data_IF_947823745548
#
_entry.id   IF_947823745548
#
_cell.length_a   1.000
_cell.length_b   1.000
_cell.length_c   1.000
_cell.angle_alpha   90.00
_cell.angle_beta   90.00
_cell.angle_gamma   90.00
#
_symmetry.space_group_name_H-M   'P 1'
#
loop_
_entity.id
_entity.type
_entity.pdbx_description
1 polymer ?
#
# COMPACT_ATOMS: atom_id res chain seq x y z
N UNK A 1 3.56 4.23 21.17
CA UNK A 1 3.52 3.07 19.95
C UNK A 1 3.20 2.27 20.33
N UNK A 2 2.18 1.75 20.21
CA UNK A 2 1.87 0.08 20.24
C UNK A 2 1.83 -0.28 18.48
N UNK A 3 2.53 -1.72 18.26
CA UNK A 3 2.55 -2.17 17.44
C UNK A 3 1.39 -2.31 16.73
N UNK A 4 0.53 -2.56 16.96
CA UNK A 4 -0.90 -2.74 16.51
C UNK A 4 -1.81 -1.03 15.93
N UNK A 5 -0.29 0.01 15.78
CA UNK A 5 -1.10 1.30 15.94
C UNK A 5 -0.86 1.17 14.02
N UNK A 6 0.24 0.40 13.45
CA UNK A 6 0.37 0.22 12.02
C UNK A 6 -0.28 -0.79 11.39
N UNK A 7 -1.40 -1.16 11.84
CA UNK A 7 -2.33 -1.90 11.04
C UNK A 7 -3.14 -1.03 10.06
N UNK A 8 -3.18 -1.50 9.11
CA UNK A 8 -3.89 -0.99 7.73
C UNK A 8 -2.84 0.40 7.41
N UNK A 9 -1.97 0.62 7.68
CA UNK A 9 -0.80 1.43 6.81
C UNK A 9 -0.41 1.04 5.70
N UNK A 10 0.35 1.48 4.86
CA UNK A 10 1.15 1.21 3.62
C UNK A 10 2.32 0.93 4.20
N UNK A 11 2.46 -0.51 3.71
CA UNK A 11 4.19 -0.89 4.16
C UNK A 11 5.51 0.18 4.81
N UNK A 12 5.24 1.19 3.51
CA UNK A 12 6.16 2.16 3.77
C UNK A 12 5.93 3.03 5.02
N UNK A 13 5.34 3.15 5.03
CA UNK A 13 4.89 4.10 6.57
C UNK A 13 4.82 3.61 7.76
N UNK A 14 4.77 2.23 7.76
CA UNK A 14 4.57 1.36 8.84
C UNK A 14 6.38 1.08 9.23
N UNK A 15 7.29 1.37 8.27
CA UNK A 15 8.46 0.59 8.08
C UNK A 15 9.24 1.93 9.14
N UNK A 16 9.07 3.30 8.20
CA UNK A 16 9.04 4.39 8.78
C UNK A 16 8.75 4.66 10.40
N UNK A 17 7.04 4.44 10.70
CA UNK A 17 6.98 4.35 12.22
C UNK A 17 7.65 3.89 12.94
N UNK A 18 8.10 2.50 12.57
CA UNK A 18 8.63 1.70 13.46
C UNK A 18 10.32 1.76 13.61
N UNK A 19 10.93 2.23 12.54
CA UNK A 19 12.21 2.84 12.48
C UNK A 19 12.76 3.76 13.42
N UNK A 20 11.52 4.89 13.58
CA UNK A 20 11.91 6.19 14.26
C UNK A 20 10.89 5.89 15.91
N UNK A 21 10.08 4.56 15.76
CA UNK A 21 10.77 3.49 17.40
C UNK A 21 11.60 2.96 17.95
N UNK A 22 12.63 2.76 16.92
CA UNK A 22 13.82 2.20 17.05
C UNK A 22 13.74 0.72 17.12
N UNK A 23 12.94 0.13 16.59
CA UNK A 23 12.68 -1.03 16.17
C UNK A 23 12.73 -1.46 14.76
N UNK A 24 12.91 -2.85 15.18
CA UNK A 24 13.44 -4.22 13.89
C UNK A 24 11.91 -4.31 13.24
N UNK A 25 12.14 -4.54 11.83
CA UNK A 25 11.26 -4.62 11.12
C UNK A 25 11.14 -5.72 10.22
N UNK A 26 10.65 -7.41 10.69
CA UNK A 26 10.50 -8.14 9.51
C UNK A 26 9.27 -8.60 9.17
N UNK A 27 9.18 -8.70 7.67
CA UNK A 27 8.00 -8.40 6.46
C UNK A 27 7.63 -9.97 6.16
N UNK A 28 6.07 -10.39 6.71
CA UNK A 28 5.74 -11.16 5.98
C UNK A 28 5.08 -11.32 4.63
N UNK A 29 4.93 -11.94 3.72
CA UNK A 29 4.46 -11.52 2.39
C UNK A 29 3.11 -12.87 2.79
N UNK A 30 1.51 -12.39 3.06
CA UNK A 30 0.52 -13.40 2.89
C UNK A 30 -0.01 -13.01 1.18
N UNK A 31 -0.55 -14.75 0.75
CA UNK A 31 -0.82 -14.39 -0.37
C UNK A 31 -2.31 -13.50 0.73
N UNK A 32 -2.64 -12.59 -0.46
CA UNK A 32 -4.14 -12.35 -0.16
C UNK A 32 -4.88 -13.10 -0.90
N UNK A 33 -6.28 -13.14 -0.41
CA UNK A 33 -7.04 -14.19 -1.09
C UNK A 33 -6.67 -13.99 -2.77
N UNK A 34 -6.50 -15.05 -3.44
CA UNK A 34 -6.24 -14.59 -5.03
C UNK A 34 -7.29 -14.81 -5.96
N UNK A 35 -8.17 -15.50 -5.18
CA UNK A 35 -9.83 -15.55 -5.85
C UNK A 35 -10.83 -14.17 -6.00
N UNK A 36 -10.66 -13.35 -4.55
CA UNK A 36 -11.49 -12.30 -5.08
C UNK A 36 -10.20 -11.05 -5.90
N UNK A 37 -9.06 -11.36 -5.66
CA UNK A 37 -7.77 -10.19 -6.13
C UNK A 37 -8.05 -10.91 -8.31
N UNK A 38 -8.70 -12.05 -8.67
CA UNK A 38 -8.58 -12.38 -9.88
C UNK A 38 -10.02 -12.18 -10.54
N UNK A 39 -11.04 -12.24 -9.49
CA UNK A 39 -12.57 -11.64 -10.02
C UNK A 39 -12.15 -10.13 -10.32
N UNK A 40 -11.72 -9.11 -9.30
CA UNK A 40 -11.88 -8.37 -9.67
C UNK A 40 -10.88 -7.09 -10.17
N UNK A 41 -9.52 -8.29 -10.47
CA UNK A 41 -8.82 -8.09 -11.87
C UNK A 41 -9.52 -7.93 -13.57
N UNK A 42 -10.51 -8.54 -13.45
CA UNK A 42 -11.74 -9.13 -14.46
C UNK A 42 -12.73 -7.80 -14.61
N UNK A 43 -13.20 -7.21 -13.76
CA UNK A 43 -14.25 -6.32 -13.64
C UNK A 43 -13.71 -4.98 -13.54
N UNK A 44 -12.68 -4.25 -13.09
CA UNK A 44 -11.69 -3.13 -13.21
C UNK A 44 -10.49 -2.76 -13.66
N UNK A 45 -10.61 -3.48 -14.65
CA UNK A 45 -8.62 -3.06 -15.40
C UNK A 45 -7.74 -3.23 -14.22
N UNK A 46 -6.12 -3.45 -14.64
CA UNK A 46 -4.80 -3.33 -14.41
C UNK A 46 -4.51 -2.01 -13.57
N UNK A 47 -5.32 -3.11 -12.16
CA UNK A 47 -4.75 -1.70 -10.76
C UNK A 47 -3.52 -1.47 -10.50
N UNK A 48 -3.07 -0.42 -10.01
CA UNK A 48 -2.17 -1.05 -8.95
C UNK A 48 -2.13 -1.69 -7.81
N UNK A 49 -1.30 -2.39 -7.19
CA UNK A 49 -1.61 -3.29 -5.96
C UNK A 49 -0.43 -2.21 -5.09
N UNK A 50 -1.36 -1.94 -3.98
CA UNK A 50 -0.92 -1.26 -2.67
C UNK A 50 -0.44 -2.15 -1.69
N UNK A 51 1.04 -2.30 -0.98
CA UNK A 51 1.38 -3.50 0.51
C UNK A 51 0.65 -2.52 1.37
N UNK A 52 0.26 -3.13 1.99
CA UNK A 52 -0.69 -2.98 3.60
C UNK A 52 -0.43 -4.00 4.55
N UNK A 53 0.10 -3.09 5.87
CA UNK A 53 -0.04 -4.29 6.86
C UNK A 53 -1.31 -4.91 7.19
N UNK A 54 -1.54 -5.74 7.55
CA UNK A 54 -2.93 -6.84 7.39
C UNK A 54 -3.12 -7.44 9.11
N UNK A 55 -1.47 -7.40 9.46
CA UNK A 55 -1.23 -7.57 11.11
C UNK A 55 0.19 -7.40 11.82
N UNK A 56 0.20 -6.82 12.85
CA UNK A 56 1.74 -5.92 13.32
C UNK A 56 1.45 -7.01 14.89
N UNK A 57 2.65 -8.10 14.84
CA UNK A 57 2.93 -8.43 16.11
C UNK A 57 4.03 -8.39 16.64
N UNK A 58 4.67 -8.45 18.38
CA UNK A 58 5.87 -8.39 18.48
C UNK A 58 6.80 -9.60 18.04
N UNK A 59 7.87 -9.35 17.43
CA UNK A 59 9.02 -10.28 16.90
C UNK A 59 9.28 -11.39 18.09
N UNK A 60 9.88 -12.17 17.57
CA UNK A 60 10.98 -13.34 18.35
C UNK A 60 11.97 -12.69 19.14
N UNK A 61 12.65 -11.60 19.30
CA UNK A 61 13.78 -10.33 19.37
C UNK A 61 12.95 -9.38 20.20
N UNK A 62 13.39 -8.94 21.48
CA UNK A 62 13.22 -7.79 21.92
C UNK A 62 13.62 -6.15 20.98
N UNK A 63 12.60 -6.29 20.69
CA UNK A 63 12.50 -4.40 20.06
C UNK A 63 12.40 -4.79 18.31
N UNK A 64 12.22 -6.12 17.93
CA UNK A 64 11.46 -6.66 16.48
C UNK A 64 9.96 -6.46 16.62
N UNK A 65 9.35 -6.62 15.11
CA UNK A 65 7.74 -6.38 14.90
C UNK A 65 8.25 -6.88 13.79
N UNK A 66 7.10 -8.20 13.86
CA UNK A 66 6.47 -9.16 12.94
C UNK A 66 5.47 -8.32 12.01
N UNK A 67 5.58 -8.04 10.35
CA UNK A 67 3.90 -7.33 10.11
C UNK A 67 3.85 -8.41 8.73
N UNK A 68 2.72 -8.77 9.19
CA UNK A 68 2.32 -9.45 7.80
C UNK A 68 1.29 -8.32 6.60
N UNK A 69 1.69 -9.06 6.09
CA UNK A 69 1.87 -7.67 4.41
C UNK A 69 0.79 -8.87 3.59
N UNK A 70 -0.62 -7.90 3.17
CA UNK A 70 -1.11 -8.07 2.24
C UNK A 70 -1.61 -7.01 0.72
N UNK A 71 -1.24 -7.69 -0.78
CA UNK A 71 -1.83 -6.41 -1.45
C UNK A 71 -3.48 -6.31 -1.75
N UNK A 72 -3.28 -5.35 -1.39
CA UNK A 72 -4.83 -4.96 -1.88
C UNK A 72 -4.66 -3.59 -3.48
N UNK A 73 -5.64 -4.01 -4.14
CA UNK A 73 -6.25 -2.88 -5.21
C UNK A 73 -6.49 -1.53 -4.84
N UNK A 74 -5.68 -0.56 -5.02
CA UNK A 74 -6.30 0.48 -5.09
C UNK A 74 -7.56 1.10 -5.05
N UNK A 75 -8.63 1.57 -4.41
CA UNK A 75 -9.74 1.97 -4.70
C UNK A 75 -9.76 3.10 -5.98
N UNK A 76 -10.69 3.16 -6.45
CA UNK A 76 -10.77 3.95 -8.09
C UNK A 76 -9.80 5.70 -7.51
N UNK A 77 -9.36 5.86 -8.04
CA UNK A 77 -8.61 7.12 -7.64
C UNK A 77 -10.18 8.27 -8.47
N UNK A 78 -11.07 8.91 -7.60
CA UNK A 78 -11.78 9.41 -8.76
C UNK A 78 -10.61 10.74 -9.44
N UNK A 79 -11.45 10.86 -10.77
CA UNK A 79 -10.08 11.73 -12.28
C UNK A 79 -10.33 13.12 -11.42
N UNK A 80 -10.80 13.82 -10.79
CA UNK A 80 -10.74 14.78 -9.31
C UNK A 80 -9.26 15.18 -8.77
N UNK A 81 -9.32 13.71 -8.32
CA UNK A 81 -8.47 13.55 -7.47
C UNK A 81 -6.89 13.37 -8.15
N UNK A 82 -7.21 12.63 -9.23
CA UNK A 82 -5.88 12.87 -10.52
C UNK A 82 -5.25 13.82 -10.60
N UNK A 83 -6.37 14.67 -11.26
CA UNK A 83 -6.42 16.63 -11.48
C UNK A 83 -5.13 16.93 -10.80
N UNK A 84 -5.98 17.16 -9.43
CA UNK A 84 -5.43 17.66 -8.25
C UNK A 84 -4.07 17.43 -7.89
N UNK A 85 -3.77 16.29 -8.34
CA UNK A 85 -2.20 15.48 -8.15
C UNK A 85 -1.51 15.92 -9.17
N UNK A 86 -1.71 16.61 -10.04
CA UNK A 86 -0.92 16.84 -11.15
C UNK A 86 -0.70 15.88 -12.29
N UNK A 87 -1.24 15.07 -12.01
CA UNK A 87 -0.93 13.37 -13.20
C UNK A 87 -1.93 13.70 -14.26
N UNK A 88 -2.84 14.78 -14.94
CA UNK A 88 -3.27 14.87 -15.62
C UNK A 88 -2.17 15.47 -16.89
N UNK A 89 -1.69 14.44 -17.66
CA UNK A 89 -0.79 15.47 -18.84
C UNK A 89 -1.72 16.32 -19.55
N UNK A 90 -1.37 17.54 -19.93
CA UNK A 90 -1.61 18.43 -20.33
C UNK A 90 -0.24 18.73 -20.84
N UNK A 91 -0.41 17.85 -21.75
CA UNK A 91 0.77 17.96 -23.13
C UNK A 91 0.19 17.58 -24.55
N UNK A 92 -0.99 18.80 -25.09
CA UNK A 92 -1.39 18.47 -26.29
C UNK A 92 -1.29 20.24 -26.55
N UNK A 93 -0.32 21.14 -26.54
CA UNK A 93 -0.35 22.20 -27.61
C UNK A 93 1.43 22.50 -27.61
N UNK A 94 1.34 21.96 -28.72
CA UNK A 94 2.14 22.12 -30.27
C UNK A 94 2.31 22.01 -31.68
N UNK A 95 1.70 22.48 -32.44
CA UNK A 95 1.48 22.22 -33.82
C UNK A 95 0.68 22.76 -34.92
N UNK A 96 0.75 23.96 -35.35
CA UNK A 96 -0.49 24.50 -35.99
C UNK A 96 0.35 24.13 -37.48
N UNK A 97 -0.63 23.87 -38.60
CA UNK A 97 0.14 24.52 -39.76
C UNK A 97 -0.79 26.12 -39.98
#
# INVERSE_FOLDING_TARGET
>A
MRVTDVVGLPLAEARARLARAGLSVHVEWTAAPEEPARRRRRQVGERPLVPRVVRAEPGARPGQVRLLVARFPLPPVPPAVLAAAGLGGEDATDGAP
#
